data_IF_751279048227
#
_entry.id   IF_751279048227
#
_cell.length_a   1.000
_cell.length_b   1.000
_cell.length_c   1.000
_cell.angle_alpha   90.00
_cell.angle_beta   90.00
_cell.angle_gamma   90.00
#
_symmetry.space_group_name_H-M   'P 1'
#
loop_
_entity.id
_entity.type
_entity.pdbx_description
1 polymer ?
#
# COMPACT_ATOMS: atom_id res chain seq x y z
N UNK A 1 -16.27 1.95 3.08
CA UNK A 1 -16.24 2.98 4.63
C UNK A 1 -16.50 4.46 3.86
N UNK A 2 -17.04 5.53 4.84
CA UNK A 2 -17.12 7.08 4.56
C UNK A 2 -15.50 7.68 3.82
N UNK A 3 -15.41 8.77 2.77
CA UNK A 3 -14.05 8.72 2.09
C UNK A 3 -13.69 10.05 3.22
N UNK A 4 -14.37 10.56 4.86
CA UNK A 4 -13.92 11.38 5.44
C UNK A 4 -13.44 10.41 6.60
N UNK A 5 -14.00 9.14 6.54
CA UNK A 5 -13.81 8.34 7.94
C UNK A 5 -12.53 7.46 7.16
N UNK A 6 -12.12 7.61 6.38
CA UNK A 6 -10.50 6.86 5.86
C UNK A 6 -9.63 7.71 6.05
N UNK A 7 -10.06 9.21 5.72
CA UNK A 7 -9.01 10.00 5.61
C UNK A 7 -8.65 10.14 7.50
N UNK A 8 -9.60 10.17 7.99
CA UNK A 8 -9.01 9.93 9.67
C UNK A 8 -8.50 9.00 9.94
N UNK A 9 -8.27 7.80 9.75
CA UNK A 9 -7.69 6.91 9.70
C UNK A 9 -6.27 7.02 8.99
N UNK A 10 -6.01 7.34 8.02
CA UNK A 10 -4.87 7.61 7.35
C UNK A 10 -4.02 8.58 7.93
N UNK A 11 -4.36 9.65 8.44
CA UNK A 11 -3.97 10.98 9.38
C UNK A 11 -3.49 10.54 10.78
N UNK A 12 -4.06 9.56 11.30
CA UNK A 12 -4.48 8.68 12.57
C UNK A 12 -2.81 8.25 12.96
N UNK A 13 -2.10 9.33 14.12
CA UNK A 13 -0.63 8.38 14.31
C UNK A 13 -1.01 6.91 15.30
N UNK A 14 -2.34 7.08 15.33
CA UNK A 14 -2.54 6.39 16.74
C UNK A 14 -2.53 4.50 15.88
N UNK A 15 -2.92 4.62 14.63
CA UNK A 15 -3.49 3.74 13.51
C UNK A 15 -2.32 2.89 12.98
N UNK A 16 -2.74 1.67 13.30
CA UNK A 16 -1.23 0.79 12.46
C UNK A 16 -1.15 0.76 11.13
N UNK A 17 0.13 0.86 11.04
CA UNK A 17 0.00 0.95 8.99
C UNK A 17 -0.81 -0.08 8.40
N UNK A 18 -0.56 -1.58 8.62
CA UNK A 18 -1.75 -2.21 8.17
C UNK A 18 -2.63 -2.06 7.89
N UNK A 19 -3.49 -1.74 8.91
CA UNK A 19 -4.52 -0.95 8.97
C UNK A 19 -5.10 0.09 7.85
N UNK A 20 -4.46 1.56 8.02
CA UNK A 20 -4.10 2.10 6.84
C UNK A 20 -3.93 1.52 5.32
N UNK A 21 -3.15 0.81 5.56
CA UNK A 21 -2.76 0.18 3.78
C UNK A 21 -3.94 -0.46 3.23
N UNK A 22 -4.25 -1.45 4.16
CA UNK A 22 -5.75 -2.11 3.52
C UNK A 22 -7.06 -1.41 3.61
N UNK A 23 -6.79 -0.43 4.46
CA UNK A 23 -8.55 0.46 3.98
C UNK A 23 -8.50 0.98 2.52
N UNK A 24 -6.82 2.14 2.19
CA UNK A 24 -6.66 2.84 1.60
C UNK A 24 -6.76 2.01 0.33
N UNK A 25 -6.08 0.59 0.40
CA UNK A 25 -5.61 0.17 -1.05
C UNK A 25 -7.24 -0.77 -1.59
N UNK A 26 -7.92 -1.21 -0.62
CA UNK A 26 -9.32 -1.67 -0.76
C UNK A 26 -10.15 -0.12 -1.44
N UNK A 27 -10.18 0.80 -0.87
CA UNK A 27 -11.16 1.96 -1.38
C UNK A 27 -10.36 2.08 -3.22
N UNK A 28 -8.86 2.51 -2.92
CA UNK A 28 -8.45 2.70 -4.51
C UNK A 28 -6.84 2.59 -4.57
N UNK A 29 -6.68 1.87 -5.36
CA UNK A 29 -5.69 0.99 -5.92
C UNK A 29 -4.94 1.22 -7.35
N UNK A 30 -3.84 2.51 -7.63
CA UNK A 30 -3.60 2.37 -8.57
C UNK A 30 -2.03 1.09 -8.22
N UNK A 31 -2.02 0.28 -9.75
CA UNK A 31 -1.61 -0.50 -9.30
C UNK A 31 -0.19 -0.60 -10.78
N UNK A 32 1.18 -0.21 -10.33
CA UNK A 32 2.25 0.23 -11.63
C UNK A 32 3.07 -0.98 -11.85
N UNK A 33 1.77 -1.34 -12.96
CA UNK A 33 2.48 -2.87 -13.52
C UNK A 33 3.78 -3.06 -14.49
N UNK A 34 4.56 -2.07 -14.75
CA UNK A 34 5.42 -1.30 -15.60
C UNK A 34 6.47 -2.97 -15.68
N UNK A 35 6.38 -3.74 -15.00
CA UNK A 35 7.62 -4.97 -14.76
C UNK A 35 6.70 -6.42 -14.58
N UNK A 36 7.84 -7.41 -15.24
CA UNK A 36 6.87 -8.50 -15.23
C UNK A 36 7.28 -8.97 -14.39
N UNK A 37 8.46 -8.64 -12.96
CA UNK A 37 8.49 -9.47 -12.05
C UNK A 37 7.56 -9.28 -10.72
N UNK A 38 6.54 -8.48 -11.40
CA UNK A 38 5.59 -7.86 -10.32
C UNK A 38 4.65 -9.19 -10.21
N UNK A 39 3.83 -8.83 -8.95
CA UNK A 39 2.57 -9.65 -8.74
C UNK A 39 1.35 -9.46 -9.44
N UNK A 40 0.41 -9.89 -9.97
CA UNK A 40 -0.74 -9.53 -10.50
C UNK A 40 -1.95 -8.54 -9.81
N UNK A 41 -2.78 -7.44 -9.97
CA UNK A 41 -3.51 -6.80 -9.09
C UNK A 41 -4.21 -7.63 -8.32
N UNK A 42 -4.76 -8.57 -8.99
CA UNK A 42 -5.72 -9.88 -7.81
C UNK A 42 -4.61 -10.29 -6.58
N UNK A 43 -3.58 -10.68 -6.89
CA UNK A 43 -2.68 -11.06 -5.67
C UNK A 43 -2.72 -9.67 -4.72
N UNK A 44 -2.25 -8.70 -4.98
CA UNK A 44 -2.21 -7.93 -4.35
C UNK A 44 -3.60 -7.31 -3.92
N UNK A 45 -4.75 -7.57 -4.40
CA UNK A 45 -6.13 -7.31 -3.24
C UNK A 45 -6.40 -8.26 -2.65
N UNK A 46 -5.78 -9.78 -3.12
CA UNK A 46 -6.14 -10.77 -1.73
C UNK A 46 -4.97 -10.30 -0.57
N UNK A 47 -3.76 -10.51 -1.03
CA UNK A 47 -2.82 -9.59 0.18
C UNK A 47 -3.52 -9.07 1.11
N UNK A 48 -4.16 -7.23 0.87
CA UNK A 48 -4.97 -6.19 1.36
C UNK A 48 -6.05 -6.79 1.89
N UNK A 49 -6.96 -8.00 1.72
CA UNK A 49 -8.35 -8.34 1.87
C UNK A 49 -7.45 -9.70 3.46
N UNK A 50 -6.15 -10.07 3.35
CA UNK A 50 -5.80 -10.47 4.12
C UNK A 50 -5.06 -10.33 5.29
N UNK A 51 -4.82 -8.92 4.84
CA UNK A 51 -3.91 -8.16 6.04
C UNK A 51 -4.75 -8.28 7.47
N UNK A 52 -4.24 -8.93 8.56
CA UNK A 52 -4.51 -8.83 10.19
C UNK A 52 -3.95 -7.06 10.30
N UNK A 53 -5.51 -6.47 10.82
CA UNK A 53 -5.50 -4.91 11.11
C UNK A 53 -4.80 -4.26 12.37
N UNK A 54 -4.80 -6.05 13.98
CA UNK A 54 -4.07 -5.99 14.58
C UNK A 54 -2.45 -5.61 14.63
N UNK A 55 -2.05 -6.37 13.82
CA UNK A 55 -0.56 -6.92 13.35
C UNK A 55 0.96 -5.76 13.42
N UNK A 56 0.67 -5.55 14.20
CA UNK A 56 2.35 -4.08 14.00
C UNK A 56 3.12 -4.51 13.49
N UNK A 57 3.47 -3.84 12.15
CA UNK A 57 4.68 -3.25 11.03
C UNK A 57 4.80 -2.36 10.71
N UNK A 58 6.52 -2.21 11.01
CA UNK A 58 7.24 -0.59 10.66
C UNK A 58 7.40 -1.02 9.03
N UNK A 59 6.74 -0.15 8.40
CA UNK A 59 7.32 -0.22 7.15
C UNK A 59 8.62 0.45 7.11
N UNK A 60 9.92 0.16 6.05
CA UNK A 60 10.97 1.45 5.73
C UNK A 60 10.11 2.54 5.29
N UNK A 61 10.32 3.72 5.65
CA UNK A 61 10.09 4.99 5.20
C UNK A 61 11.69 5.88 4.39
N UNK A 62 10.74 5.92 3.13
CA UNK A 62 11.70 7.00 2.58
C UNK A 62 11.45 8.46 1.70
N UNK A 63 12.25 9.36 1.73
CA UNK A 63 11.65 10.48 1.29
C UNK A 63 10.93 9.84 -0.25
N UNK A 64 10.73 10.60 -1.22
CA UNK A 64 9.62 10.51 -2.75
C UNK A 64 10.81 11.47 -3.07
N UNK A 65 11.84 10.75 -4.29
CA UNK A 65 12.85 11.43 -4.73
C UNK A 65 12.27 11.60 -6.54
N UNK A 66 11.33 11.55 -6.42
CA UNK A 66 10.69 11.76 -8.00
C UNK A 66 9.33 12.43 -8.26
N UNK A 67 8.73 13.45 -8.50
CA UNK A 67 8.08 14.53 -9.10
C UNK A 67 7.77 14.05 -10.74
N UNK A 68 8.25 13.57 -11.32
CA UNK A 68 8.34 13.17 -12.54
C UNK A 68 7.28 12.40 -13.72
N UNK A 69 6.27 11.52 -12.80
CA UNK A 69 5.20 10.54 -12.67
C UNK A 69 3.89 11.41 -13.06
N UNK A 70 2.41 10.57 -13.42
CA UNK A 70 1.34 10.66 -13.14
C UNK A 70 1.12 11.31 -12.51
N UNK A 71 1.61 11.51 -10.94
CA UNK A 71 1.33 11.96 -10.07
C UNK A 71 2.48 13.06 -9.44
N UNK A 72 3.18 13.70 -10.26
CA UNK A 72 4.25 14.36 -10.32
C UNK A 72 4.17 15.36 -9.01
N UNK A 73 3.00 16.33 -8.90
CA UNK A 73 2.89 17.43 -7.93
C UNK A 73 2.26 16.88 -6.89
N UNK A 74 1.71 15.97 -6.93
CA UNK A 74 0.64 14.99 -6.22
C UNK A 74 1.00 14.36 -5.34
N UNK A 75 0.92 14.26 -3.56
CA UNK A 75 1.00 13.57 -2.43
C UNK A 75 2.18 13.15 -1.80
N UNK A 76 1.87 12.69 -0.83
CA UNK A 76 2.77 12.59 0.59
C UNK A 76 4.40 12.34 -0.06
N UNK A 77 5.36 12.99 0.88
CA UNK A 77 6.73 13.16 0.79
C UNK A 77 7.01 11.92 1.06
N UNK A 78 6.67 10.72 1.58
CA UNK A 78 7.06 9.61 1.78
C UNK A 78 6.85 8.29 0.84
N UNK A 79 7.55 7.98 0.90
CA UNK A 79 7.20 6.25 -0.04
C UNK A 79 7.40 5.41 1.45
N UNK A 80 6.94 4.18 0.93
CA UNK A 80 6.63 3.11 2.02
C UNK A 80 7.55 1.77 1.40
N UNK A 81 8.28 1.08 2.01
CA UNK A 81 8.69 -0.24 1.77
C UNK A 81 8.00 -1.36 2.33
N UNK A 82 7.88 -2.16 2.06
CA UNK A 82 6.80 -3.41 3.40
C UNK A 82 7.09 -4.99 2.64
N UNK A 83 8.33 -5.51 3.56
CA UNK A 83 8.18 -6.97 3.00
C UNK A 83 7.12 -7.97 3.97
N UNK A 84 5.96 -8.82 3.96
CA UNK A 84 5.39 -9.44 4.48
C UNK A 84 5.18 -10.56 4.30
N UNK A 85 4.31 -11.44 4.41
CA UNK A 85 3.97 -12.97 3.64
C UNK A 85 2.44 -13.40 3.89
N UNK A 86 1.76 -13.98 3.57
CA UNK A 86 0.52 -14.13 3.52
C UNK A 86 0.10 -15.53 3.01
N UNK A 87 -0.92 -16.14 3.17
CA UNK A 87 -1.71 -17.27 2.61
C UNK A 87 -2.12 -17.35 1.22
N UNK A 88 -1.69 -17.98 0.20
CA UNK A 88 -2.62 -18.54 -1.02
C UNK A 88 -2.53 -19.62 -1.40
N UNK A 89 -4.26 -20.57 -1.01
CA UNK A 89 -4.54 -21.48 -1.19
C UNK A 89 -3.59 -22.48 -0.40
N UNK A 90 -3.38 -21.97 0.71
CA UNK A 90 -2.62 -22.61 1.99
C UNK A 90 -1.23 -22.87 1.20
N UNK A 91 -0.71 -22.22 0.14
CA UNK A 91 1.04 -21.89 0.62
C UNK A 91 1.44 -20.69 0.74
N UNK A 92 2.47 -20.00 1.74
CA UNK A 92 3.01 -18.99 2.12
C UNK A 92 3.48 -18.21 1.00
N UNK A 93 3.18 -16.89 0.76
CA UNK A 93 3.83 -16.09 -0.57
C UNK A 93 4.33 -15.32 0.13
N UNK A 94 5.54 -14.98 -0.13
CA UNK A 94 6.06 -13.44 0.08
C UNK A 94 5.76 -12.91 -0.46
N UNK A 95 5.61 -11.28 -0.03
CA UNK A 95 5.36 -10.55 -1.10
C UNK A 95 6.34 -9.05 -0.20
N UNK A 96 7.08 -8.57 -1.45
CA UNK A 96 7.72 -7.05 -1.35
C UNK A 96 6.82 -5.97 -2.10
N UNK A 97 6.12 -4.82 -0.93
CA UNK A 97 5.99 -3.65 -1.99
C UNK A 97 6.43 -2.50 -1.36
N UNK A 98 6.58 -1.16 -2.69
CA UNK A 98 6.93 -0.53 -2.59
C UNK A 98 5.81 0.58 -3.06
N UNK A 99 5.07 1.34 -2.50
CA UNK A 99 3.83 2.25 -2.38
C UNK A 99 4.18 3.92 -2.09
N UNK A 100 3.20 4.89 -1.72
CA UNK A 100 2.76 5.94 -1.31
C UNK A 100 0.98 5.95 -1.07
N UNK A 101 0.89 6.63 -0.09
CA UNK A 101 -0.53 7.14 -0.28
C UNK A 101 -0.80 8.19 -1.06
N UNK A 102 -2.07 8.17 -1.22
CA UNK A 102 -2.74 9.07 -1.77
C UNK A 102 -2.32 10.88 -1.11
N UNK A 103 -2.76 12.02 -2.03
CA UNK A 103 -2.25 12.96 -0.94
C UNK A 103 -2.93 13.68 0.17
N UNK A 104 -2.17 14.15 0.74
CA UNK A 104 -2.79 14.52 2.12
C UNK A 104 -4.26 15.39 2.19
N UNK A 105 -4.42 15.82 1.03
CA UNK A 105 -5.80 16.20 0.98
C UNK A 105 -7.30 15.39 0.39
N UNK A 106 -6.53 14.31 -0.51
CA UNK A 106 -7.17 13.17 -0.85
C UNK A 106 -6.21 11.28 -0.52
N UNK A 107 -6.37 11.01 0.92
CA UNK A 107 -5.63 9.79 0.91
C UNK A 107 -6.80 8.79 0.51
N UNK A 108 -7.50 8.70 -0.05
CA UNK A 108 -8.36 7.88 -0.40
C UNK A 108 -7.71 6.55 -1.23
N UNK A 109 -6.43 6.34 -1.59
CA UNK A 109 -5.83 5.16 -1.78
C UNK A 109 -4.66 4.70 -1.94
N UNK A 110 -3.87 4.63 -2.83
CA UNK A 110 -2.53 3.85 -2.39
C UNK A 110 -2.22 3.89 -4.14
N UNK A 111 -0.91 4.16 -4.31
CA UNK A 111 -0.35 4.06 -5.36
C UNK A 111 0.71 2.95 -5.13
N UNK A 112 0.60 1.71 -5.89
CA UNK A 112 1.70 0.72 -5.23
C UNK A 112 2.64 -0.48 -6.39
N UNK A 113 3.58 -0.72 -6.31
CA UNK A 113 4.27 -1.43 -7.31
C UNK A 113 4.67 -2.82 -6.48
N UNK A 114 4.32 -4.33 -6.63
CA UNK A 114 4.63 -5.42 -5.51
C UNK A 114 5.75 -6.42 -6.45
N UNK A 115 6.67 -6.94 -5.87
CA UNK A 115 7.39 -8.38 -6.54
C UNK A 115 7.41 -9.08 -5.58
N UNK A 116 7.71 -10.06 -7.18
CA UNK A 116 7.70 -11.36 -6.80
C UNK A 116 9.29 -11.29 -6.19
N UNK A 117 9.39 -11.71 -5.00
CA UNK A 117 10.85 -11.65 -4.48
C UNK A 117 11.05 -13.38 -3.81
N UNK A 118 11.81 -14.31 -4.74
CA UNK A 118 12.43 -15.54 -4.35
C UNK A 118 13.27 -15.64 -2.90
#
# INVERSE_FOLDING_TARGET
MDKALLRTLIESNEELFLKKLKHAGLNELEYWEKRPDNFSREILVKYLKSIDETKEKYPEMSERQSDGGKYGDTGFTWVFKLRDNFLILGRRTNIYIKGFFFETDDPRGIEIQSFKKD
#
